data_IF_103495448253
#
_entry.id   IF_103495448253
#
_cell.length_a   1.000
_cell.length_b   1.000
_cell.length_c   1.000
_cell.angle_alpha   90.00
_cell.angle_beta   90.00
_cell.angle_gamma   90.00
#
_symmetry.space_group_name_H-M   'P 1'
#
loop_
_entity.id
_entity.type
_entity.pdbx_description
1 polymer ?
#
# COMPACT_ATOMS: atom_id res chain seq x y z
N UNK A 1 -1.90 3.45 -19.41
CA UNK A 1 -1.46 2.28 -18.79
C UNK A 1 -1.42 1.80 -17.59
N UNK A 2 -2.31 1.36 -17.15
CA UNK A 2 -2.89 0.68 -15.59
C UNK A 2 -1.67 -0.46 -15.78
N UNK A 3 -1.19 -1.27 -14.65
CA UNK A 3 -0.68 -2.19 -13.97
C UNK A 3 -1.36 -2.54 -12.68
N UNK A 4 -1.39 -3.86 -12.02
CA UNK A 4 -1.87 -3.95 -11.01
C UNK A 4 -1.83 -5.39 -10.70
N UNK A 5 -2.05 -5.81 -9.42
CA UNK A 5 -1.57 -7.30 -8.88
C UNK A 5 -3.05 -8.38 -9.17
N UNK A 6 -3.73 -7.50 -9.49
CA UNK A 6 -5.63 -8.02 -9.56
C UNK A 6 -6.09 -7.51 -10.82
N UNK A 7 -6.68 -8.32 -11.84
CA UNK A 7 -7.24 -7.25 -12.96
C UNK A 7 -8.34 -6.16 -12.88
N UNK A 8 -9.40 -6.60 -11.93
CA UNK A 8 -10.43 -5.51 -11.32
C UNK A 8 -9.86 -4.19 -10.84
N UNK A 9 -8.47 -4.11 -9.86
CA UNK A 9 -7.75 -2.96 -9.99
C UNK A 9 -7.19 -1.89 -11.11
N UNK A 10 -6.88 -3.15 -11.98
CA UNK A 10 -6.16 -2.27 -13.04
C UNK A 10 -7.38 -1.73 -13.76
N UNK A 11 -8.70 -2.37 -13.71
CA UNK A 11 -9.65 -1.52 -14.49
C UNK A 11 -9.95 -0.78 -14.29
N UNK A 12 -10.48 -0.45 -12.93
CA UNK A 12 -10.54 0.85 -11.97
C UNK A 12 -9.76 1.92 -12.60
N UNK A 13 -7.98 1.81 -12.87
CA UNK A 13 -7.50 2.37 -12.83
C UNK A 13 -7.68 3.21 -14.47
N UNK A 14 -7.82 2.06 -15.55
CA UNK A 14 -7.85 2.39 -16.64
C UNK A 14 -9.24 3.24 -17.02
N UNK A 15 -10.44 2.62 -16.46
CA UNK A 15 -11.45 3.36 -16.48
C UNK A 15 -11.60 5.11 -16.14
N UNK A 16 -10.83 4.96 -14.60
CA UNK A 16 -10.53 6.77 -14.81
C UNK A 16 -9.88 7.52 -16.16
N UNK A 17 -9.30 6.61 -16.48
CA UNK A 17 -8.28 7.41 -17.32
C UNK A 17 -8.93 7.57 -18.70
N UNK A 18 -9.85 6.39 -19.40
CA UNK A 18 -10.53 6.70 -20.14
C UNK A 18 -11.66 7.66 -20.09
N UNK A 19 -12.04 8.52 -18.85
CA UNK A 19 -13.23 8.88 -18.24
C UNK A 19 -12.36 10.52 -18.11
N UNK A 20 -11.13 10.50 -18.83
CA UNK A 20 -10.55 11.32 -18.89
C UNK A 20 -9.98 12.14 -17.21
N UNK A 21 -9.82 10.98 -16.59
CA UNK A 21 -8.82 11.15 -15.63
C UNK A 21 -7.37 11.58 -15.19
N UNK A 22 -6.48 11.64 -14.42
CA UNK A 22 -5.25 11.74 -14.71
C UNK A 22 -4.70 10.37 -14.06
N UNK A 23 -3.37 10.26 -13.56
CA UNK A 23 -3.21 9.29 -13.21
C UNK A 23 -2.85 9.24 -11.72
N UNK A 24 -3.13 10.27 -10.92
CA UNK A 24 -3.22 10.28 -9.71
C UNK A 24 -5.03 10.24 -9.16
N UNK A 25 -5.69 10.70 -10.06
CA UNK A 25 -7.12 10.18 -9.63
C UNK A 25 -7.29 8.62 -10.14
N UNK A 26 -6.56 8.09 -11.48
CA UNK A 26 -6.75 6.55 -11.96
C UNK A 26 -6.12 5.50 -10.51
N UNK A 27 -4.71 5.96 -10.16
CA UNK A 27 -4.40 5.68 -8.98
C UNK A 27 -5.22 5.11 -7.44
N UNK A 28 -6.22 6.62 -7.04
CA UNK A 28 -6.70 6.29 -5.75
C UNK A 28 -8.23 5.24 -6.61
N UNK A 29 -8.29 5.45 -7.86
CA UNK A 29 -9.57 4.38 -8.19
C UNK A 29 -9.06 2.78 -7.83
N UNK A 30 -7.84 2.79 -8.49
CA UNK A 30 -6.83 1.46 -8.33
C UNK A 30 -6.53 1.01 -6.69
N UNK A 31 -6.18 2.00 -5.78
CA UNK A 31 -6.00 2.01 -4.49
C UNK A 31 -6.88 1.74 -3.61
N UNK A 32 -8.29 2.06 -4.23
CA UNK A 32 -9.66 1.33 -3.11
C UNK A 32 -9.88 0.25 -4.03
N UNK A 33 -9.81 0.18 -4.88
CA UNK A 33 -10.58 -1.24 -5.22
C UNK A 33 -9.25 -2.07 -4.97
N UNK A 34 -8.24 -2.16 -5.22
CA UNK A 34 -7.48 -3.15 -4.64
C UNK A 34 -7.53 -3.64 -3.28
N UNK A 35 -7.99 -2.79 -2.17
CA UNK A 35 -8.10 -3.08 -1.00
C UNK A 35 -9.25 -3.90 -0.87
N UNK A 36 -10.47 -3.89 -1.67
CA UNK A 36 -11.56 -4.92 -2.14
C UNK A 36 -10.85 -6.35 -2.39
N UNK A 37 -10.61 -6.34 -3.69
CA UNK A 37 -10.15 -7.58 -4.11
C UNK A 37 -8.91 -8.40 -3.45
N UNK A 38 -8.17 -7.58 -3.24
CA UNK A 38 -6.92 -8.10 -2.37
C UNK A 38 -6.79 -8.27 -0.66
N UNK A 39 -7.92 -8.43 -0.07
CA UNK A 39 -7.60 -7.45 1.08
C UNK A 39 -7.00 -7.93 2.32
N UNK A 40 -6.18 -9.80 1.42
CA UNK A 40 -5.28 -10.18 2.37
C UNK A 40 -3.49 -9.98 2.49
N UNK A 41 -3.71 -8.93 1.50
CA UNK A 41 -2.37 -8.90 1.41
C UNK A 41 -2.24 -7.12 1.59
N UNK A 42 -3.45 -6.12 1.39
CA UNK A 42 -3.52 -5.01 1.79
C UNK A 42 -5.06 -4.35 2.25
N UNK A 43 -5.19 -3.29 2.64
CA UNK A 43 -6.50 -2.79 3.33
C UNK A 43 -6.54 -1.26 3.37
N UNK A 44 -7.41 -0.81 3.54
CA UNK A 44 -7.59 1.04 3.89
C UNK A 44 -7.07 1.20 5.56
N UNK A 45 -6.56 -0.15 6.55
CA UNK A 45 -5.90 -0.29 7.73
C UNK A 45 -4.78 -0.55 7.72
N UNK A 46 -3.63 -0.27 6.64
CA UNK A 46 -2.64 -0.19 6.30
C UNK A 46 -1.98 1.29 6.13
N UNK A 47 -0.60 1.21 5.25
CA UNK A 47 0.19 2.45 4.93
C UNK A 47 -0.15 2.22 3.08
N UNK A 48 0.38 3.68 2.76
CA UNK A 48 0.70 3.68 1.62
C UNK A 48 1.74 4.67 0.90
N UNK A 49 2.85 4.36 0.33
CA UNK A 49 3.78 5.36 -0.54
C UNK A 49 3.32 5.70 -1.84
N UNK A 50 4.03 6.53 -2.13
CA UNK A 50 3.89 7.22 -3.64
C UNK A 50 4.54 7.51 -4.49
N UNK A 51 5.39 7.29 -5.33
CA UNK A 51 6.18 8.08 -6.20
C UNK A 51 5.78 8.70 -7.56
N UNK A 52 6.02 9.61 -7.86
CA UNK A 52 5.00 10.54 -8.82
C UNK A 52 6.14 11.30 -9.65
N UNK A 53 5.78 11.23 -11.11
CA UNK A 53 6.50 12.07 -11.95
C UNK A 53 5.84 13.13 -12.77
N UNK A 54 5.68 14.33 -13.11
CA UNK A 54 5.07 15.26 -13.97
C UNK A 54 6.12 15.52 -15.63
N UNK A 55 5.72 15.64 -16.23
CA UNK A 55 6.57 15.98 -17.16
C UNK A 55 6.76 17.49 -16.84
N UNK A 56 8.53 17.58 -17.31
CA UNK A 56 8.71 19.06 -17.03
C UNK A 56 9.22 19.58 -15.66
N UNK A 57 8.48 18.69 -14.76
CA UNK A 57 8.73 18.70 -13.50
C UNK A 57 9.46 17.71 -12.52
N UNK A 58 10.16 18.29 -11.45
CA UNK A 58 10.81 17.42 -10.34
C UNK A 58 9.93 16.32 -10.15
N UNK A 59 10.48 15.04 -9.49
CA UNK A 59 9.58 13.76 -9.34
C UNK A 59 9.38 14.30 -7.72
N UNK A 60 8.16 13.80 -7.29
CA UNK A 60 7.67 14.13 -5.56
C UNK A 60 6.95 12.70 -4.83
N UNK A 61 7.25 12.42 -3.87
CA UNK A 61 6.59 11.45 -2.94
C UNK A 61 5.18 12.10 -2.26
N UNK A 62 4.81 10.98 -1.84
CA UNK A 62 3.58 11.36 -0.68
C UNK A 62 4.13 9.84 0.08
N UNK A 63 3.89 10.29 1.58
CA UNK A 63 4.80 9.67 2.37
C UNK A 63 3.06 9.24 3.35
N UNK A 64 2.53 8.40 3.31
CA UNK A 64 1.40 7.83 3.86
C UNK A 64 1.64 6.72 4.65
N UNK A 65 2.93 6.47 5.65
CA UNK A 65 2.94 5.71 6.79
C UNK A 65 2.79 6.65 8.06
N UNK A 66 1.33 5.91 8.61
CA UNK A 66 1.41 6.10 10.05
C UNK A 66 2.12 5.70 11.20
N UNK A 67 2.69 6.89 12.07
CA UNK A 67 3.01 7.12 13.20
C UNK A 67 2.61 6.13 14.51
N UNK A 68 3.68 5.38 15.14
CA UNK A 68 3.14 4.95 16.35
C UNK A 68 2.12 5.77 17.38
N UNK A 69 1.32 5.34 17.79
CA UNK A 69 0.16 5.41 18.97
C UNK A 69 1.28 6.10 20.00
N UNK A 70 0.62 8.04 20.17
CA UNK A 70 1.33 8.69 21.65
C UNK A 70 1.54 8.12 22.61
N UNK A 71 1.04 7.16 22.84
CA UNK A 71 1.21 6.18 24.65
C UNK A 71 1.61 4.82 24.02
N UNK A 72 2.78 4.66 22.94
CA UNK A 72 3.16 3.48 22.64
C UNK A 72 4.28 3.23 23.11
N UNK A 73 4.39 2.67 24.52
CA UNK A 73 6.05 2.90 25.36
C UNK A 73 6.38 1.90 25.68
N UNK A 74 7.67 1.78 25.72
CA UNK A 74 8.29 0.39 26.50
C UNK A 74 7.32 0.16 27.53
N UNK A 75 6.82 0.90 28.56
CA UNK A 75 6.60 0.97 29.79
C UNK A 75 4.94 0.59 29.76
N UNK A 76 4.70 1.45 28.54
CA UNK A 76 2.91 1.29 28.67
C UNK A 76 2.89 -0.47 27.98
N UNK A 77 3.80 -0.90 27.00
CA UNK A 77 3.81 -2.29 27.12
C UNK A 77 3.80 -3.22 28.44
N UNK A 78 5.46 -2.65 28.93
CA UNK A 78 5.14 -3.56 30.24
C UNK A 78 3.91 -3.73 31.29
N UNK A 79 3.18 -2.00 31.44
CA UNK A 79 2.21 -2.05 32.56
C UNK A 79 0.91 -2.92 31.48
N UNK A 80 1.13 -3.71 30.48
CA UNK A 80 0.06 -4.27 29.79
C UNK A 80 0.70 -5.77 29.53
N UNK A 81 1.31 -6.33 30.46
CA UNK A 81 1.96 -7.97 30.30
C UNK A 81 2.87 -7.76 29.63
N UNK A 82 3.84 -6.95 28.50
CA UNK A 82 4.26 -7.50 27.51
C UNK A 82 5.92 -7.28 27.82
N UNK A 83 6.90 -8.33 27.73
CA UNK A 83 7.94 -8.62 27.94
C UNK A 83 8.93 -8.10 27.37
N UNK A 84 8.85 -9.48 26.20
CA UNK A 84 10.20 -9.71 25.14
C UNK A 84 9.89 -8.67 24.13
N UNK A 85 8.71 -8.72 22.95
CA UNK A 85 8.32 -7.97 21.63
C UNK A 85 6.96 -7.58 22.34
N UNK A 86 6.44 -7.03 21.32
CA UNK A 86 5.72 -6.28 20.94
C UNK A 86 5.08 -7.51 20.25
N UNK A 87 3.64 -8.23 20.44
CA UNK A 87 2.67 -9.13 19.87
C UNK A 87 2.62 -8.80 18.16
N UNK A 88 2.65 -10.10 17.30
CA UNK A 88 2.51 -10.02 15.94
C UNK A 88 0.71 -9.57 15.66
N UNK A 89 0.18 -9.94 16.55
CA UNK A 89 -2.00 -9.99 16.30
C UNK A 89 -2.58 -9.34 17.83
N UNK A 90 -4.06 -8.99 17.59
CA UNK A 90 -4.25 -8.46 18.42
C UNK A 90 -4.37 -6.82 18.72
N UNK A 91 -4.86 -6.48 18.88
CA UNK A 91 -5.21 -5.02 19.92
C UNK A 91 -3.51 -4.30 20.34
N UNK A 92 -2.92 -4.93 20.79
CA UNK A 92 -1.65 -4.42 21.50
C UNK A 92 -0.73 -4.50 20.00
N UNK A 93 -0.84 -5.18 18.94
CA UNK A 93 0.06 -5.08 18.07
C UNK A 93 -0.62 -4.09 16.84
N UNK A 94 -2.03 -3.43 16.70
CA UNK A 94 -2.34 -2.52 16.02
C UNK A 94 -2.20 -1.26 16.65
N UNK A 95 -0.96 -1.00 16.67
CA UNK A 95 -0.51 0.22 17.38
C UNK A 95 0.50 1.46 16.46
N UNK A 96 -0.29 1.07 14.85
CA UNK A 96 0.19 2.51 14.20
C UNK A 96 -0.77 2.61 13.48
N UNK A 97 -1.01 4.15 13.72
CA UNK A 97 -2.27 4.77 12.71
C UNK A 97 -2.37 4.21 11.48
N UNK A 98 -3.03 4.25 10.63
CA UNK A 98 -3.24 3.52 9.22
C UNK A 98 -3.26 4.96 8.39
N UNK A 99 -2.35 5.31 7.20
CA UNK A 99 -1.99 6.06 6.17
C UNK A 99 -2.56 6.49 5.26
N UNK A 100 -2.95 5.16 5.02
CA UNK A 100 -3.78 4.55 3.15
C UNK A 100 -4.45 5.92 2.33
N UNK A 101 -5.62 6.39 3.76
CA UNK A 101 -6.39 7.15 3.37
C UNK A 101 -5.86 8.50 3.45
N UNK A 102 -5.25 9.09 4.23
CA UNK A 102 -4.67 10.36 4.23
C UNK A 102 -3.43 10.52 3.10
N UNK A 103 -3.00 9.29 2.15
CA UNK A 103 -2.41 9.20 1.11
C UNK A 103 -3.12 9.63 -0.39
N UNK A 104 -4.61 9.04 -0.28
CA UNK A 104 -5.16 9.26 -1.00
C UNK A 104 -5.89 10.51 -0.86
N UNK A 105 -5.97 11.34 0.03
CA UNK A 105 -6.31 12.41 0.29
C UNK A 105 -5.20 13.46 -0.69
N UNK A 106 -4.07 13.05 -0.30
CA UNK A 106 -3.08 13.89 -0.36
C UNK A 106 -2.89 13.77 -2.05
N UNK A 107 -3.04 12.73 -2.84
CA UNK A 107 -2.91 12.58 -3.99
C UNK A 107 -3.89 13.13 -4.71
N UNK A 108 -5.43 13.26 -4.13
CA UNK A 108 -6.54 13.92 -4.60
C UNK A 108 -6.19 15.70 -4.81
N UNK A 109 -5.52 16.05 -3.80
CA UNK A 109 -5.56 17.66 -3.11
C UNK A 109 -4.33 17.78 -4.67
N UNK A 110 -3.45 17.17 -4.77
CA UNK A 110 -2.31 17.28 -5.91
C UNK A 110 -2.89 17.51 -7.09
N UNK A 111 -3.93 16.20 -7.52
CA UNK A 111 -4.41 15.97 -8.92
C UNK A 111 -5.33 17.40 -8.78
N UNK A 112 -6.23 17.64 -8.14
CA UNK A 112 -6.71 19.14 -8.39
C UNK A 112 -5.70 20.30 -8.71
N UNK A 113 -4.88 20.88 -7.93
CA UNK A 113 -3.98 21.58 -7.91
C UNK A 113 -2.85 21.63 -8.56
N UNK A 114 -2.35 20.53 -8.89
CA UNK A 114 -1.56 20.85 -9.51
C UNK A 114 -1.39 20.15 -11.60
N UNK A 115 -2.42 19.24 -11.13
CA UNK A 115 -2.73 18.28 -12.52
C UNK A 115 -3.90 18.75 -12.96
N UNK A 116 -4.82 19.70 -12.48
CA UNK A 116 -5.79 20.26 -13.17
C UNK A 116 -7.50 19.08 -12.99
N UNK A 117 -7.27 18.22 -12.29
CA UNK A 117 -7.75 16.85 -11.99
C UNK A 117 -9.51 17.14 -11.46
N UNK A 118 -10.56 16.69 -11.88
CA UNK A 118 -11.52 16.94 -11.58
C UNK A 118 -13.06 16.29 -10.65
N UNK A 119 -12.09 15.07 -11.23
CA UNK A 119 -13.33 13.95 -10.57
C UNK A 119 -13.31 13.93 -9.09
N UNK A 120 -15.02 13.61 -8.75
CA UNK A 120 -14.75 13.85 -7.25
C UNK A 120 -14.79 12.06 -6.95
N UNK A 121 -14.30 12.79 -5.18
CA UNK A 121 -13.91 11.13 -4.86
C UNK A 121 -15.11 10.13 -4.83
N UNK A 122 -16.13 10.33 -4.55
CA UNK A 122 -17.21 9.38 -5.14
C UNK A 122 -16.93 8.91 -6.38
N UNK A 123 -16.62 9.01 -7.47
CA UNK A 123 -16.43 8.23 -8.61
C UNK A 123 -15.23 7.88 -8.52
N UNK A 124 -14.13 7.96 -8.07
CA UNK A 124 -12.66 7.18 -7.56
C UNK A 124 -13.16 6.25 -6.94
N UNK A 125 -14.55 6.35 -5.72
CA UNK A 125 -14.48 5.15 -5.27
C UNK A 125 -15.63 4.21 -5.65
N UNK A 126 -16.05 4.49 -6.32
CA UNK A 126 -17.29 3.70 -6.93
C UNK A 126 -17.36 2.58 -7.52
N UNK A 127 -16.11 2.08 -8.26
CA UNK A 127 -15.96 1.02 -8.70
C UNK A 127 -15.39 -0.35 -7.18
N UNK A 128 -14.94 0.65 -6.27
CA UNK A 128 -14.55 -0.32 -4.77
C UNK A 128 -16.08 -0.82 -3.80
N UNK A 129 -16.47 0.30 -3.91
CA UNK A 129 -17.81 0.28 -3.39
C UNK A 129 -18.64 -0.44 -4.56
N UNK A 130 -18.85 -0.62 -5.25
CA UNK A 130 -19.60 -1.98 -5.96
C UNK A 130 -19.43 -3.09 -5.73
N UNK A 131 -17.65 -3.22 -6.15
CA UNK A 131 -17.24 -4.96 -5.91
C UNK A 131 -17.62 -5.27 -4.15
N UNK A 132 -17.38 -4.53 -3.00
CA UNK A 132 -17.56 -4.31 -1.96
C UNK A 132 -19.07 -4.91 -1.49
N UNK A 133 -19.90 -4.28 -2.03
CA UNK A 133 -21.05 -4.71 -1.96
C UNK A 133 -21.79 -5.69 -3.10
N UNK A 134 -21.13 -5.72 -3.62
CA UNK A 134 -22.01 -7.44 -5.06
C UNK A 134 -21.03 -8.03 -4.57
N UNK A 135 -20.05 -8.58 -4.39
CA UNK A 135 -18.54 -9.23 -4.20
C UNK A 135 -17.83 -9.70 -4.94
N UNK A 136 -16.83 -10.09 -4.63
CA UNK A 136 -15.87 -10.58 -5.95
C UNK A 136 -15.60 -12.40 -5.49
N UNK A 137 -15.32 -12.55 -6.84
CA UNK A 137 -14.54 -13.60 -6.55
C UNK A 137 -13.37 -14.09 -5.77
N UNK A 138 -13.09 -14.71 -4.76
CA UNK A 138 -12.37 -15.16 -4.29
C UNK A 138 -11.44 -15.93 -4.86
N UNK A 139 -9.84 -15.15 -4.77
CA UNK A 139 -8.95 -15.44 -5.63
C UNK A 139 -8.28 -16.78 -4.90
N UNK A 140 -6.77 -17.55 -5.44
CA UNK A 140 -6.09 -18.47 -5.20
C UNK A 140 -5.41 -18.37 -3.71
N UNK A 141 -4.93 -16.85 -4.31
CA UNK A 141 -4.18 -16.89 -2.97
C UNK A 141 -4.95 -16.15 -1.72
N UNK A 142 -6.21 -15.20 -2.00
CA UNK A 142 -6.70 -14.96 -0.59
C UNK A 142 -7.16 -16.23 0.20
N UNK A 143 -7.66 -17.16 -0.66
CA UNK A 143 -8.55 -18.43 -0.23
C UNK A 143 -7.29 -19.40 0.96
N UNK A 144 -6.34 -19.46 -0.15
CA UNK A 144 -4.98 -20.10 0.44
C UNK A 144 -4.20 -19.28 1.99
N UNK A 145 -4.30 -18.01 1.86
CA UNK A 145 -3.77 -17.25 3.03
C UNK A 145 -4.62 -17.41 3.97
N UNK A 146 -5.77 -17.32 3.67
CA UNK A 146 -6.73 -17.04 4.87
C UNK A 146 -6.97 -18.79 5.74
N UNK A 147 -6.71 -19.50 5.03
CA UNK A 147 -6.58 -21.24 5.37
C UNK A 147 -5.23 -21.04 6.28
N UNK A 148 -4.09 -20.47 5.82
CA UNK A 148 -2.92 -20.62 6.46
C UNK A 148 -2.66 -19.79 7.69
N UNK A 149 -3.62 -18.69 7.75
CA UNK A 149 -3.60 -17.97 8.87
C UNK A 149 -5.00 -18.46 9.96
N UNK A 150 -5.77 -19.17 9.52
CA UNK A 150 -7.34 -19.33 10.28
C UNK A 150 -6.74 -19.51 11.96
N UNK A 151 -6.12 -20.15 11.93
CA UNK A 151 -5.57 -20.54 13.62
C UNK A 151 -4.80 -19.84 14.44
N UNK A 152 -4.15 -18.53 13.83
CA UNK A 152 -4.24 -17.17 14.31
C UNK A 152 -5.04 -16.22 14.64
N UNK A 153 -5.45 -16.19 13.24
CA UNK A 153 -6.55 -15.22 13.07
C UNK A 153 -8.10 -15.11 13.86
N UNK A 154 -8.94 -16.45 13.61
CA UNK A 154 -9.61 -17.06 13.93
C UNK A 154 -10.62 -16.10 15.28
N UNK A 155 -9.87 -16.07 16.07
CA UNK A 155 -9.95 -15.58 17.58
C UNK A 155 -9.69 -14.22 17.52
N UNK A 156 -9.47 -13.35 16.59
CA UNK A 156 -9.34 -12.26 16.59
C UNK A 156 -10.70 -11.47 16.46
N UNK A 157 -10.70 -10.23 17.04
CA UNK A 157 -12.10 -9.60 17.43
C UNK A 157 -12.36 -9.26 15.76
N UNK A 158 -13.22 -9.58 15.08
CA UNK A 158 -13.94 -8.98 14.07
C UNK A 158 -13.67 -9.80 12.83
N UNK A 159 -12.23 -10.72 12.46
CA UNK A 159 -12.04 -11.31 11.46
C UNK A 159 -12.41 -12.49 11.35
N UNK A 160 -13.55 -13.79 11.79
CA UNK A 160 -14.26 -14.36 11.64
C UNK A 160 -15.58 -13.93 10.77
N UNK A 161 -15.95 -12.82 11.11
CA UNK A 161 -16.95 -11.98 10.68
C UNK A 161 -16.86 -11.51 9.17
N UNK A 162 -15.72 -10.82 9.13
CA UNK A 162 -14.71 -10.12 7.96
C UNK A 162 -14.67 -10.76 6.89
N UNK A 163 -13.90 -12.05 7.50
CA UNK A 163 -13.62 -12.76 6.46
C UNK A 163 -13.67 -14.33 6.00
N UNK A 164 -14.68 -14.98 6.67
CA UNK A 164 -15.16 -16.23 6.46
C UNK A 164 -16.45 -16.22 6.25
N UNK A 165 -16.84 -17.23 5.70
CA UNK A 165 -18.24 -17.58 5.64
C UNK A 165 -18.46 -18.61 6.15
N UNK A 166 -19.83 -18.62 6.79
CA UNK A 166 -20.34 -19.81 8.00
C UNK A 166 -19.10 -20.31 8.94
N UNK A 167 -18.45 -19.53 8.98
CA UNK A 167 -17.11 -19.81 9.87
C UNK A 167 -15.95 -20.44 9.19
N UNK A 168 -15.84 -20.67 7.93
CA UNK A 168 -15.43 -21.71 6.81
C UNK A 168 -14.11 -20.60 6.42
N UNK A 169 -13.59 -20.97 5.65
CA UNK A 169 -12.65 -20.44 4.69
C UNK A 169 -13.23 -20.38 3.34
N UNK A 170 -13.98 -19.39 2.68
CA UNK A 170 -14.24 -18.92 1.66
C UNK A 170 -13.51 -19.65 0.47
N UNK A 171 -14.67 -20.40 -0.67
CA UNK A 171 -13.72 -21.26 -1.44
C UNK A 171 -13.42 -20.49 -2.52
N UNK A 172 -12.21 -20.59 -3.13
CA UNK A 172 -11.54 -20.66 -4.32
C UNK A 172 -12.77 -20.09 -5.30
N UNK A 173 -13.17 -19.01 -6.11
CA UNK A 173 -14.27 -18.62 -7.03
C UNK A 173 -15.46 -18.35 -6.27
N UNK A 174 -15.60 -18.33 -4.99
CA UNK A 174 -16.60 -18.05 -4.20
C UNK A 174 -16.79 -16.42 -4.46
N UNK A 175 -18.19 -15.78 -4.02
CA UNK A 175 -18.49 -14.79 -4.03
C UNK A 175 -18.48 -13.94 -2.58
N UNK A 176 -17.17 -13.26 -2.60
CA UNK A 176 -17.04 -12.91 -1.83
C UNK A 176 -17.42 -11.24 -1.23
N UNK A 177 -18.44 -11.12 0.09
CA UNK A 177 -19.10 -9.59 -0.12
C UNK A 177 -18.76 -8.98 1.22
N UNK A 178 -18.15 -8.05 1.06
CA UNK A 178 -17.54 -7.05 2.46
C UNK A 178 -18.56 -5.46 2.57
N UNK A 179 -19.80 -5.65 2.83
CA UNK A 179 -20.73 -4.43 2.77
C UNK A 179 -20.42 -3.60 3.87
N UNK A 180 -19.61 -4.02 5.04
CA UNK A 180 -19.25 -2.65 6.05
C UNK A 180 -18.27 -2.15 6.10
N UNK A 181 -17.29 -2.41 4.87
CA UNK A 181 -16.29 -1.73 4.21
C UNK A 181 -16.76 -0.96 2.72
N UNK A 182 -17.69 -1.61 2.27
CA UNK A 182 -18.18 -0.64 1.54
C UNK A 182 -19.51 0.74 2.01
N UNK A 183 -20.11 -0.15 3.00
CA UNK A 183 -20.53 1.46 3.65
C UNK A 183 -19.18 2.28 4.26
N UNK A 184 -18.13 2.46 4.50
CA UNK A 184 -16.91 3.35 4.79
C UNK A 184 -16.55 3.63 3.57
N UNK A 185 -16.20 3.32 2.72
CA UNK A 185 -16.07 3.69 1.39
C UNK A 185 -16.70 4.90 1.04
N UNK A 186 -18.51 4.66 0.90
CA UNK A 186 -19.27 5.22 0.71
C UNK A 186 -19.52 6.46 1.67
N UNK A 187 -19.22 6.44 2.25
CA UNK A 187 -18.72 7.84 3.47
C UNK A 187 -17.89 8.57 3.59
N UNK A 188 -16.75 7.58 3.15
CA UNK A 188 -15.60 9.09 2.16
C UNK A 188 -16.27 9.45 1.47
N UNK A 189 -16.77 8.42 0.40
CA UNK A 189 -17.08 9.63 -1.03
C UNK A 189 -18.01 10.64 -0.75
N UNK A 190 -19.08 10.34 0.45
CA UNK A 190 -19.52 11.93 0.80
C UNK A 190 -18.84 12.61 1.57
N UNK A 191 -18.34 12.40 2.52
CA UNK A 191 -17.67 13.19 3.51
C UNK A 191 -16.38 13.47 3.05
N UNK A 192 -15.44 12.89 2.59
CA UNK A 192 -14.37 13.52 2.32
C UNK A 192 -13.22 12.18 2.97
N UNK A 193 -11.88 12.17 2.38
CA UNK A 193 -11.04 11.40 2.92
C UNK A 193 -10.80 11.69 4.41
N UNK A 194 -11.15 13.01 4.95
CA UNK A 194 -10.40 13.70 6.05
C UNK A 194 -11.41 13.14 7.33
N UNK A 195 -12.79 12.36 6.85
CA UNK A 195 -13.61 11.62 7.63
C UNK A 195 -13.09 10.61 8.60
N UNK A 196 -11.99 10.39 7.90
CA UNK A 196 -11.49 8.48 8.12
C UNK A 196 -10.35 9.05 9.80
N UNK A 197 -10.12 10.30 9.57
CA UNK A 197 -8.99 11.31 10.33
C UNK A 197 -10.06 11.94 11.84
N UNK A 198 -10.78 12.34 11.33
CA UNK A 198 -11.38 13.78 11.87
C UNK A 198 -12.96 13.31 12.04
N UNK A 199 -13.28 12.54 11.38
CA UNK A 199 -14.90 12.46 11.14
C UNK A 199 -15.49 11.27 11.98
N UNK A 200 -16.65 10.85 11.77
CA UNK A 200 -17.56 9.63 12.16
C UNK A 200 -16.45 8.26 12.41
N UNK A 201 -15.72 7.99 11.13
CA UNK A 201 -15.11 7.25 10.77
C UNK A 201 -13.92 7.09 11.43
N UNK A 202 -13.30 7.99 12.17
CA UNK A 202 -12.26 8.10 13.03
C UNK A 202 -12.42 8.02 14.65
N UNK A 203 -13.72 8.14 14.93
CA UNK A 203 -14.31 8.38 16.15
C UNK A 203 -14.74 6.80 16.65
N UNK A 204 -15.41 5.99 15.04
CA UNK A 204 -15.69 4.35 15.35
C UNK A 204 -14.26 3.72 15.56
N UNK A 205 -13.30 4.04 14.85
CA UNK A 205 -12.11 3.24 14.78
C UNK A 205 -11.22 3.69 16.04
N UNK A 206 -11.51 5.22 17.08
CA UNK A 206 -10.70 4.73 18.22
C UNK A 206 -11.60 4.49 19.24
N UNK A 207 -12.54 4.14 19.07
CA UNK A 207 -13.70 3.50 19.95
C UNK A 207 -13.38 1.92 19.52
N UNK A 208 -13.24 1.44 18.57
CA UNK A 208 -13.17 -0.41 18.17
C UNK A 208 -11.84 -0.28 18.81
N UNK A 209 -10.97 0.47 18.89
CA UNK A 209 -9.26 0.30 18.81
C UNK A 209 -9.40 0.22 20.46
N UNK A 210 -9.94 1.10 21.15
CA UNK A 210 -9.69 0.89 22.31
C UNK A 210 -10.40 -0.15 23.45
N UNK A 211 -11.75 -0.65 22.39
CA UNK A 211 -12.17 -1.88 23.10
C UNK A 211 -11.64 -3.43 23.01
N UNK A 212 -10.70 -3.03 22.03
CA UNK A 212 -9.61 -4.36 22.01
C UNK A 212 -8.28 -4.83 22.31
N UNK A 213 -8.33 -3.32 23.37
CA UNK A 213 -6.78 -2.78 23.85
C UNK A 213 -5.72 -2.64 23.21
N UNK A 214 -5.82 -2.02 22.21
CA UNK A 214 -5.39 -0.94 21.05
C UNK A 214 -4.78 0.65 21.95
N UNK A 215 -3.21 0.81 21.98
CA UNK A 215 -2.71 1.95 22.85
C UNK A 215 -3.27 3.08 21.58
N UNK A 216 -3.88 2.81 20.25
CA UNK A 216 -4.05 4.03 19.55
C UNK A 216 -5.19 4.94 19.79
N UNK A 217 -5.19 5.60 20.06
CA UNK A 217 -6.76 6.70 20.35
C UNK A 217 -6.94 7.62 19.47
N UNK A 218 -8.14 8.70 19.90
CA UNK A 218 -8.92 9.82 18.77
C UNK A 218 -7.54 10.90 18.55
N UNK A 219 -6.81 10.99 19.06
CA UNK A 219 -5.54 12.13 19.15
C UNK A 219 -4.87 11.92 17.98
N UNK A 220 -4.19 10.52 18.09
CA UNK A 220 -3.44 10.02 17.43
C UNK A 220 -3.82 9.75 15.76
N UNK A 221 -4.87 9.64 15.99
CA UNK A 221 -5.59 9.72 14.57
C UNK A 221 -5.91 11.46 13.81
N UNK A 222 -6.20 12.36 14.40
CA UNK A 222 -6.09 13.57 14.84
C UNK A 222 -4.80 14.06 14.03
N UNK A 223 -4.11 13.70 15.07
CA UNK A 223 -2.38 14.26 14.76
C UNK A 223 -2.17 13.72 13.06
N UNK A 224 -2.95 12.30 12.62
CA UNK A 224 -1.70 12.05 11.75
C UNK A 224 -2.23 13.25 9.81
N UNK A 225 -1.30 13.00 9.35
CA UNK A 225 -1.74 13.42 7.95
C UNK A 225 -0.28 12.44 7.06
N UNK A 226 -0.85 12.44 5.97
CA UNK A 226 0.31 12.10 4.59
C UNK A 226 1.42 13.32 4.34
N UNK A 227 2.67 12.74 4.49
CA UNK A 227 3.58 14.34 4.20
C UNK A 227 4.23 14.05 2.43
N UNK A 228 4.02 15.26 1.95
CA UNK A 228 4.46 15.33 0.70
C UNK A 228 6.38 15.31 1.09
N UNK A 229 6.82 14.44 0.38
CA UNK A 229 8.14 14.41 0.56
C UNK A 229 9.18 14.55 -0.61
N UNK A 230 10.44 14.77 -1.32
CA UNK A 230 11.35 14.50 -1.66
C UNK A 230 11.44 13.30 -2.32
N UNK A 231 11.77 12.66 -2.90
CA UNK A 231 12.32 11.15 -3.33
C UNK A 231 13.83 11.42 -3.22
N UNK A 232 14.30 10.13 -2.91
CA UNK A 232 15.66 9.47 -2.69
C UNK A 232 16.08 9.54 -4.59
N UNK A 233 17.03 10.42 -4.79
CA UNK A 233 17.74 10.13 -5.79
C UNK A 233 19.26 9.84 -6.29
N UNK A 234 19.12 9.20 -7.51
CA UNK A 234 20.49 8.40 -7.94
C UNK A 234 20.59 8.86 -9.70
N UNK A 235 22.10 9.75 -9.53
CA UNK A 235 22.03 9.85 -10.83
C UNK A 235 23.33 8.55 -11.65
N UNK A 236 22.92 8.34 -12.65
CA UNK A 236 23.10 7.01 -13.29
C UNK A 236 23.44 7.45 -14.72
N UNK A 237 24.33 6.64 -15.61
CA UNK A 237 24.74 7.04 -16.79
C UNK A 237 23.69 6.78 -17.69
N UNK A 238 22.62 6.33 -17.44
CA UNK A 238 21.27 5.96 -18.02
C UNK A 238 19.90 7.10 -17.93
N UNK A 239 20.53 7.62 -16.55
CA UNK A 239 19.31 8.27 -16.64
C UNK A 239 19.31 8.71 -14.60
N UNK A 240 17.86 8.86 -14.20
CA UNK A 240 17.95 9.41 -13.30
C UNK A 240 17.18 8.30 -12.16
N UNK A 241 17.42 7.45 -11.02
CA UNK A 241 16.74 6.38 -10.54
C UNK A 241 16.31 7.30 -9.15
N UNK A 242 14.81 7.16 -8.83
CA UNK A 242 13.73 7.61 -8.01
C UNK A 242 13.39 6.38 -7.07
N UNK A 243 13.32 6.85 -5.95
CA UNK A 243 12.75 6.19 -4.71
C UNK A 243 11.97 6.53 -3.29
N UNK A 244 11.36 6.25 -2.66
CA UNK A 244 10.64 6.77 -1.07
C UNK A 244 12.27 6.60 -0.50
N UNK A 245 12.00 7.32 0.49
CA UNK A 245 12.52 7.55 1.86
C UNK A 245 11.82 6.89 2.48
N UNK A 246 13.40 6.50 4.20
CA UNK A 246 12.85 5.90 4.94
C UNK A 246 11.66 6.46 5.43
N UNK A 247 11.06 5.66 6.25
CA UNK A 247 11.35 4.06 7.03
C UNK A 247 11.34 3.14 5.89
N UNK A 248 10.72 3.22 4.65
CA UNK A 248 10.94 2.64 4.21
C UNK A 248 12.05 1.06 3.66
N UNK A 249 12.26 0.20 3.92
CA UNK A 249 13.56 -0.44 3.56
C UNK A 249 13.65 -0.62 2.36
N UNK A 250 13.47 0.09 1.26
CA UNK A 250 13.99 0.12 0.08
C UNK A 250 14.55 0.96 -0.37
N UNK A 251 15.06 1.84 0.79
CA UNK A 251 16.65 2.63 1.18
C UNK A 251 17.67 1.25 0.78
N UNK A 252 17.37 0.41 1.27
CA UNK A 252 18.66 -0.36 1.64
C UNK A 252 19.09 -0.84 0.06
N UNK A 253 17.65 -0.84 -0.91
CA UNK A 253 18.14 -1.11 -2.36
C UNK A 253 18.47 -0.11 -3.05
N UNK A 254 19.03 1.02 -2.65
CA UNK A 254 19.54 2.35 -3.11
C UNK A 254 20.63 2.34 -2.67
N UNK A 255 21.56 1.92 -1.95
CA UNK A 255 22.79 1.68 -2.08
C UNK A 255 23.53 1.72 -2.80
N UNK A 256 24.20 2.57 -3.55
CA UNK A 256 25.41 2.49 -4.42
C UNK A 256 26.23 1.18 -5.09
N UNK A 257 26.90 0.73 -3.99
CA UNK A 257 27.23 -0.93 -3.99
C UNK A 257 26.51 -1.57 -4.38
N UNK A 258 25.43 -2.14 -3.56
CA UNK A 258 24.50 -3.24 -3.84
C UNK A 258 23.56 -2.98 -5.14
N UNK A 259 23.36 -1.76 -5.53
CA UNK A 259 22.98 -1.36 -6.90
C UNK A 259 23.42 -1.93 -8.23
N UNK A 260 24.87 -1.58 -7.72
CA UNK A 260 25.76 -1.66 -8.79
C UNK A 260 26.08 -3.41 -8.78
N UNK A 261 26.11 -3.97 -7.80
CA UNK A 261 25.84 -5.66 -7.62
C UNK A 261 24.53 -6.37 -8.30
N UNK A 262 23.58 -5.98 -8.10
CA UNK A 262 22.24 -6.31 -8.71
C UNK A 262 22.16 -5.78 -10.15
N UNK A 263 22.85 -5.27 -10.75
CA UNK A 263 22.99 -4.95 -12.30
C UNK A 263 24.44 -5.52 -13.14
N UNK A 264 25.09 -5.77 -11.61
CA UNK A 264 26.28 -6.64 -12.30
C UNK A 264 25.94 -8.14 -13.04
N UNK A 265 25.20 -8.67 -12.38
CA UNK A 265 24.85 -9.62 -13.15
C UNK A 265 24.35 -9.63 -14.14
N UNK A 266 23.67 -8.22 -14.87
CA UNK A 266 23.03 -8.41 -16.12
C UNK A 266 24.53 -7.71 -17.41
N UNK A 267 25.12 -7.54 -16.77
CA UNK A 267 26.13 -6.90 -17.64
C UNK A 267 27.17 -7.73 -17.86
N UNK A 268 27.71 -9.23 -17.14
CA UNK A 268 28.37 -10.19 -17.79
C UNK A 268 27.93 -10.74 -18.85
N UNK A 269 26.87 -10.68 -19.07
CA UNK A 269 26.17 -11.26 -20.76
C UNK A 269 26.72 -10.13 -21.84
N UNK A 270 27.28 -9.27 -21.52
CA UNK A 270 27.61 -8.01 -22.62
C UNK A 270 29.25 -8.04 -23.04
N UNK A 271 30.07 -9.14 -22.44
CA UNK A 271 31.31 -9.70 -22.70
C UNK A 271 32.16 -7.71 -22.26
N UNK A 272 32.02 -6.60 -21.71
CA UNK A 272 32.15 -5.38 -21.27
C UNK A 272 32.84 -6.06 -19.59
N UNK A 273 34.64 -6.19 -19.62
CA UNK A 273 34.88 -6.12 -18.27
C UNK A 273 35.61 -4.52 -18.06
N UNK A 274 35.07 -4.15 -16.88
CA UNK A 274 36.06 -3.54 -15.84
C UNK A 274 36.73 -4.25 -14.74
N UNK A 275 38.13 -3.47 -14.82
CA UNK A 275 38.84 -4.16 -13.72
C UNK A 275 38.71 -3.67 -12.63
N UNK A 276 38.19 -3.79 -11.30
CA UNK A 276 38.09 -3.63 -10.31
C UNK A 276 38.95 -4.28 -8.80
N UNK A 277 40.09 -4.16 -9.35
CA UNK A 277 41.25 -4.83 -8.32
C UNK A 277 40.96 -3.90 -7.56
N UNK A 278 40.14 -3.76 -5.55
CA UNK A 278 41.20 -4.49 -4.91
C UNK A 278 40.44 -4.51 -3.87
N UNK A 279 40.20 -6.32 -3.31
CA UNK A 279 39.59 -6.85 -2.19
C UNK A 279 38.12 -7.75 -2.46
N UNK A 280 38.51 -8.50 -2.54
CA UNK A 280 37.61 -9.71 -3.12
C UNK A 280 37.19 -10.57 -1.57
N UNK A 281 35.89 -11.22 -1.61
CA UNK A 281 35.25 -12.24 -0.99
C UNK A 281 34.04 -13.00 -2.13
N UNK A 282 34.44 -14.27 -2.65
CA UNK A 282 34.16 -14.31 -3.89
C UNK A 282 32.23 -15.46 -3.52
N UNK A 283 32.25 -15.29 -4.55
CA UNK A 283 30.06 -15.89 -4.67
C UNK A 283 30.20 -16.80 -5.55
N UNK A 284 30.37 -18.52 -5.61
CA UNK A 284 30.18 -19.43 -6.15
C UNK A 284 28.91 -19.73 -6.29
N UNK A 285 28.40 -19.55 -7.85
CA UNK A 285 27.42 -20.35 -8.50
C UNK A 285 26.23 -19.79 -8.89
N UNK A 286 26.39 -20.06 -10.23
CA UNK A 286 24.65 -19.11 -10.82
C UNK A 286 23.59 -19.73 -11.42
N UNK A 287 22.64 -19.46 -11.09
CA UNK A 287 21.32 -20.46 -11.65
C UNK A 287 20.50 -19.58 -12.76
N UNK A 288 20.69 -20.06 -14.20
CA UNK A 288 19.65 -19.29 -14.82
C UNK A 288 18.14 -18.78 -14.85
N UNK A 289 17.91 -17.56 -15.24
CA UNK A 289 16.44 -17.43 -15.69
C UNK A 289 16.63 -16.24 -17.06
N UNK A 290 15.61 -17.26 -17.56
CA UNK A 290 15.44 -17.06 -19.24
C UNK A 290 14.48 -15.65 -19.16
N UNK A 291 14.74 -14.77 -21.21
CA UNK A 291 13.76 -14.37 -21.37
C UNK A 291 12.72 -13.15 -20.77
N UNK A 292 12.97 -12.02 -21.40
CA UNK A 292 11.99 -10.70 -21.47
C UNK A 292 12.30 -9.89 -22.47
N UNK A 293 11.66 -9.34 -22.96
CA UNK A 293 11.67 -8.46 -24.41
C UNK A 293 11.99 -6.81 -23.69
N UNK A 294 12.74 -6.28 -24.40
CA UNK A 294 12.92 -4.58 -24.61
C UNK A 294 12.09 -4.11 -25.64
N UNK A 295 11.25 -2.88 -25.34
CA UNK A 295 10.76 -2.24 -26.68
C UNK A 295 11.77 -1.06 -26.91
N UNK A 296 12.30 -1.05 -28.38
CA UNK A 296 13.20 0.50 -28.24
C UNK A 296 12.22 1.35 -28.60
N UNK A 297 12.00 2.36 -28.09
CA UNK A 297 11.91 3.73 -28.78
C UNK A 297 13.10 4.13 -29.85
N UNK A 298 12.78 4.39 -31.06
CA UNK A 298 14.25 5.03 -32.06
C UNK A 298 14.09 6.68 -32.19
N UNK A 299 14.77 7.23 -32.22
CA UNK A 299 14.77 8.81 -32.06
C UNK A 299 14.44 9.65 -33.00
N UNK A 300 14.43 10.89 -32.90
CA UNK A 300 13.74 11.54 -33.78
C UNK A 300 12.95 11.89 -35.59
#
# INVERSE_FOLDING_TARGET
MAVAPHALAAQSALEVLREGGNALEAMIAAAATIAIVYPHMNSIGGDSFWLMHVPGKAAGAIDACGAAAGRASIDWYRDHGVRNHIPFRGGLAANTVAGTVAGWGAALSLSRRALRGRMPLSRLLADAIYYANKGVPVTVSQASSTAKKLGELKSQPGFAQAFLEDGKVPATGGLFVQERIGAVLERLAKAGTDDYYRGDIARAIAKDLARIGSPINLRDLHAHSAQLADPLRIRHSAGTLYNTMPPTPFVAAVDPDTLVDAFHLELENLRIGIDMSVNAVGLDQLGEAGNFFVQHGGPP
#
